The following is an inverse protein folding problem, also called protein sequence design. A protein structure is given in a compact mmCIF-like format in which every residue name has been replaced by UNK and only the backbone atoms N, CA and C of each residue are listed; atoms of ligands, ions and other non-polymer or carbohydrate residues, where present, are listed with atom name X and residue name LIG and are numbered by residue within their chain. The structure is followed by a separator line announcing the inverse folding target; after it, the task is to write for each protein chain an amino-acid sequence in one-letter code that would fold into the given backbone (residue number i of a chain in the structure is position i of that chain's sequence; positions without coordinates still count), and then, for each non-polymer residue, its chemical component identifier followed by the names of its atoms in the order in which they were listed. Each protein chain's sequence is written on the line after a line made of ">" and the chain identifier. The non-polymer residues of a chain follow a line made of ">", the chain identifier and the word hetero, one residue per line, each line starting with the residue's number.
data_IF_770856658457
#
_entry.id   IF_770856658457
#
_cell.length_a   1.000
_cell.length_b   1.000
_cell.length_c   1.000
_cell.angle_alpha   90.00
_cell.angle_beta   90.00
_cell.angle_gamma   90.00
#
_symmetry.space_group_name_H-M   'P 1'
#
loop_
_entity.id
_entity.type
_entity.pdbx_description
1 polymer ?
#
# COMPACT_ATOMS: atom_id res chain seq x y z
N UNK A 1 31.51 -6.09 -12.38
CA UNK A 1 31.32 -6.94 -12.93
C UNK A 1 30.63 -7.94 -11.95
N UNK A 2 30.88 -8.51 -11.09
CA UNK A 2 30.62 -9.62 -10.06
C UNK A 2 29.27 -9.31 -9.41
N UNK A 3 28.70 -8.33 -9.14
CA UNK A 3 27.16 -7.98 -8.97
C UNK A 3 26.45 -8.12 -10.47
N UNK A 4 26.70 -8.10 -11.67
CA UNK A 4 25.65 -8.08 -12.39
C UNK A 4 25.41 -9.63 -13.05
N UNK A 5 26.01 -10.31 -12.61
CA UNK A 5 26.09 -11.99 -12.96
C UNK A 5 25.15 -12.34 -11.64
N UNK A 6 25.48 -12.61 -10.71
CA UNK A 6 24.42 -13.02 -9.41
C UNK A 6 23.11 -12.25 -9.40
N UNK A 7 23.15 -10.99 -10.00
CA UNK A 7 21.89 -10.38 -10.63
C UNK A 7 20.99 -11.03 -11.40
N UNK A 8 21.49 -11.37 -12.42
CA UNK A 8 21.06 -12.27 -13.64
C UNK A 8 21.00 -13.94 -13.11
N UNK A 9 21.14 -14.34 -12.05
CA UNK A 9 21.32 -15.39 -11.54
C UNK A 9 19.91 -15.71 -10.57
N UNK A 10 19.60 -14.60 -9.48
CA UNK A 10 18.62 -14.48 -9.18
C UNK A 10 17.15 -14.36 -9.60
N UNK A 11 17.77 -13.75 -11.12
CA UNK A 11 16.07 -13.54 -12.01
C UNK A 11 15.86 -15.03 -12.09
N UNK A 12 16.91 -15.86 -12.88
CA UNK A 12 16.82 -16.87 -13.28
C UNK A 12 15.87 -18.01 -12.53
N UNK A 13 16.07 -17.91 -11.14
CA UNK A 13 15.67 -18.71 -9.73
C UNK A 13 14.51 -18.33 -8.96
N UNK A 14 14.41 -16.92 -9.42
CA UNK A 14 13.08 -16.72 -8.53
C UNK A 14 11.84 -16.16 -9.82
N UNK A 15 10.75 -16.67 -10.40
CA UNK A 15 9.88 -16.57 -11.22
C UNK A 15 9.40 -14.69 -11.39
N UNK A 16 9.59 -13.98 -12.68
CA UNK A 16 9.50 -13.04 -13.11
C UNK A 16 9.25 -11.95 -12.10
N UNK A 17 9.38 -11.41 -10.95
CA UNK A 17 9.29 -10.45 -10.05
C UNK A 17 10.88 -10.44 -9.11
N UNK A 18 11.29 -9.01 -9.70
CA UNK A 18 12.53 -9.20 -9.13
C UNK A 18 12.36 -8.11 -7.98
N UNK A 19 11.19 -6.69 -8.09
CA UNK A 19 11.22 -6.05 -7.39
C UNK A 19 10.33 -6.62 -6.24
N UNK A 20 9.81 -5.29 -5.59
CA UNK A 20 8.41 -5.30 -4.65
C UNK A 20 7.19 -5.54 -5.55
N UNK A 21 6.65 -6.90 -5.20
CA UNK A 21 5.09 -7.39 -5.99
C UNK A 21 4.02 -6.21 -5.40
N UNK A 22 3.14 -5.73 -6.41
CA UNK A 22 2.30 -5.04 -6.22
C UNK A 22 1.09 -5.37 -6.16
N UNK A 23 1.40 -6.42 -6.45
CA UNK A 23 -0.42 -7.76 -5.93
C UNK A 23 -1.06 -8.19 -6.82
N UNK A 24 -0.74 -7.09 -8.25
CA UNK A 24 -1.68 -7.08 -9.64
C UNK A 24 -0.65 -8.22 -10.61
N UNK A 25 -1.28 -9.24 -10.74
CA UNK A 25 -0.75 -10.28 -11.14
C UNK A 25 0.38 -9.72 -12.68
N UNK A 26 -0.59 -9.65 -13.66
CA UNK A 26 -0.60 -8.64 -15.19
C UNK A 26 0.43 -7.56 -14.96
N UNK A 27 0.51 -6.87 -14.20
CA UNK A 27 1.26 -5.44 -13.82
C UNK A 27 2.82 -5.86 -13.11
N UNK A 28 2.48 -7.03 -12.12
CA UNK A 28 3.78 -7.55 -11.76
C UNK A 28 4.80 -8.26 -13.01
N UNK A 29 4.21 -8.99 -13.88
CA UNK A 29 4.64 -9.59 -14.97
C UNK A 29 5.20 -8.20 -16.10
N UNK A 30 4.46 -6.98 -16.18
CA UNK A 30 5.37 -6.11 -17.18
C UNK A 30 6.65 -5.40 -16.10
N UNK A 31 5.70 -5.41 -14.67
CA UNK A 31 6.85 -4.16 -13.94
C UNK A 31 8.12 -5.04 -13.59
N UNK A 32 8.63 -6.29 -13.92
CA UNK A 32 8.99 -6.78 -12.83
C UNK A 32 8.65 -6.95 -11.33
N UNK A 33 7.51 -6.12 -10.57
CA UNK A 33 7.52 -6.22 -9.32
C UNK A 33 8.19 -4.00 -9.13
N UNK A 34 8.00 -3.54 -8.19
CA UNK A 34 8.22 -1.95 -7.62
C UNK A 34 10.11 -2.38 -7.52
N UNK A 35 10.58 -1.33 -8.48
CA UNK A 35 12.16 -1.87 -8.66
C UNK A 35 12.95 -0.53 -7.72
N UNK A 36 13.91 -0.85 -6.74
CA UNK A 36 14.26 0.39 -6.01
C UNK A 36 14.79 1.21 -6.55
N UNK A 37 14.72 3.09 -6.01
CA UNK A 37 14.83 4.19 -6.86
C UNK A 37 14.20 4.30 -7.93
N UNK A 38 13.15 3.67 -8.06
CA UNK A 38 12.10 4.12 -9.73
C UNK A 38 10.88 4.94 -8.77
N UNK A 39 10.47 5.79 -9.99
CA UNK A 39 9.65 6.96 -9.34
C UNK A 39 8.43 6.52 -10.51
N UNK A 40 7.50 6.06 -10.25
CA UNK A 40 6.56 5.87 -10.30
C UNK A 40 5.61 6.36 -10.43
N UNK A 41 4.41 6.78 -11.88
CA UNK A 41 3.51 7.92 -12.04
C UNK A 41 1.97 7.12 -12.34
N UNK A 42 1.10 6.95 -11.15
CA UNK A 42 0.01 6.84 -11.33
C UNK A 42 -1.02 7.79 -11.79
N UNK A 43 -1.52 7.99 -13.02
CA UNK A 43 -2.52 9.54 -12.81
C UNK A 43 -4.01 8.73 -13.58
N UNK A 44 -4.94 9.27 -13.16
CA UNK A 44 -6.18 8.80 -13.63
C UNK A 44 -6.74 10.32 -13.46
N UNK A 45 -8.08 10.40 -14.50
CA UNK A 45 -9.26 11.47 -13.95
C UNK A 45 -9.87 11.45 -12.99
N UNK A 46 -10.54 12.08 -12.05
CA UNK A 46 -10.91 12.12 -10.82
C UNK A 46 -12.22 11.19 -10.90
N UNK A 47 -12.63 10.62 -9.89
CA UNK A 47 -13.16 9.27 -9.75
C UNK A 47 -13.12 7.98 -10.31
N UNK A 48 -11.91 7.72 -10.88
CA UNK A 48 -11.54 6.76 -11.83
C UNK A 48 -10.81 5.97 -10.71
N UNK A 49 -10.66 5.76 -9.42
CA UNK A 49 -10.44 4.79 -8.39
C UNK A 49 -8.86 4.92 -8.79
N UNK A 50 -7.84 5.98 -8.46
CA UNK A 50 -6.95 6.36 -8.51
C UNK A 50 -6.25 5.79 -6.92
N UNK A 51 -6.69 6.60 -5.76
CA UNK A 51 -6.92 6.18 -4.32
C UNK A 51 -6.91 4.97 -4.16
N UNK A 52 -8.10 4.28 -4.79
CA UNK A 52 -8.51 2.55 -4.54
C UNK A 52 -7.41 1.81 -4.83
N UNK A 53 -6.76 2.36 -6.21
CA UNK A 53 -5.53 1.45 -6.86
C UNK A 53 -4.37 1.56 -5.76
N UNK A 54 -3.94 2.73 -5.53
CA UNK A 54 -2.66 2.68 -4.66
C UNK A 54 -3.05 2.10 -3.09
N UNK A 55 -3.90 2.40 -2.79
CA UNK A 55 -4.42 1.86 -1.36
C UNK A 55 -3.93 0.48 -1.47
N UNK A 56 -4.69 -0.33 -2.29
CA UNK A 56 -4.95 -1.56 -2.71
C UNK A 56 -3.23 -2.15 -2.70
N UNK A 57 -2.37 -1.71 -3.42
CA UNK A 57 -0.97 -2.11 -3.66
C UNK A 57 -0.14 -1.55 -2.18
N UNK A 58 -0.51 -0.62 -1.37
CA UNK A 58 0.09 -0.25 -0.16
C UNK A 58 -0.84 -1.52 0.75
N UNK A 59 -1.79 -1.75 0.76
CA UNK A 59 -2.14 -2.87 1.63
C UNK A 59 -1.14 -4.43 1.23
N UNK A 60 -1.30 -4.64 0.08
CA UNK A 60 -1.02 -5.56 -0.19
C UNK A 60 0.49 -5.96 0.32
N UNK A 61 1.45 -4.72 -0.01
CA UNK A 61 3.24 -4.97 0.15
C UNK A 61 3.39 -4.68 1.64
N UNK A 62 2.29 -4.17 2.44
CA UNK A 62 2.13 -3.51 3.77
C UNK A 62 1.82 -4.59 4.73
N UNK A 63 0.68 -5.30 4.62
CA UNK A 63 0.10 -6.31 5.40
C UNK A 63 0.54 -7.77 4.67
N UNK A 64 0.77 -7.82 3.51
CA UNK A 64 0.89 -9.35 2.75
C UNK A 64 2.33 -9.69 3.05
N UNK A 65 3.06 -8.99 2.63
CA UNK A 65 4.75 -9.06 2.33
C UNK A 65 5.21 -8.39 3.55
N UNK A 66 4.66 -7.67 4.17
CA UNK A 66 5.03 -6.82 5.80
C UNK A 66 6.16 -6.29 5.36
N UNK A 67 6.75 -5.39 4.14
CA UNK A 67 7.59 -4.43 3.97
C UNK A 67 7.35 -2.67 4.05
N UNK A 68 7.98 -2.16 4.46
CA UNK A 68 7.41 -1.16 5.72
C UNK A 68 7.12 -0.42 4.36
N UNK A 69 5.94 0.54 4.49
CA UNK A 69 4.70 1.53 3.39
C UNK A 69 4.53 2.32 3.73
N UNK A 70 5.12 3.72 3.10
CA UNK A 70 4.12 5.04 3.86
C UNK A 70 3.04 5.87 2.83
N UNK A 71 2.12 5.93 2.93
CA UNK A 71 1.58 6.88 2.49
C UNK A 71 1.34 8.48 2.84
N UNK A 72 1.92 9.12 2.07
CA UNK A 72 1.24 10.79 2.07
C UNK A 72 0.40 11.08 1.53
N UNK A 73 -0.65 11.39 2.01
CA UNK A 73 -2.03 11.60 1.47
C UNK A 73 -2.23 13.42 1.86
N UNK A 74 -2.31 14.02 0.39
CA UNK A 74 -2.74 15.45 0.33
C UNK A 74 -4.44 16.10 0.39
N UNK A 75 -5.05 14.77 0.09
CA UNK A 75 -6.43 15.12 -0.04
C UNK A 75 -7.44 14.53 0.42
N UNK A 76 -7.25 13.63 1.53
CA UNK A 76 -8.09 12.64 2.72
C UNK A 76 -7.20 12.84 3.66
N UNK A 77 -8.07 12.60 4.88
CA UNK A 77 -7.89 12.17 5.93
C UNK A 77 -6.97 10.84 6.22
N UNK A 78 -6.08 10.93 7.38
CA UNK A 78 -6.02 9.50 8.05
C UNK A 78 -7.51 8.40 8.03
N UNK A 79 -8.36 8.87 8.93
CA UNK A 79 -9.87 8.31 9.33
C UNK A 79 -10.60 7.92 7.87
N UNK A 80 -10.44 8.61 6.74
CA UNK A 80 -10.91 8.20 5.40
C UNK A 80 -10.00 7.07 4.94
N UNK A 81 -8.92 7.52 5.25
CA UNK A 81 -7.80 6.12 4.19
C UNK A 81 -8.21 4.72 4.87
N UNK A 82 -8.19 5.10 6.41
CA UNK A 82 -7.88 3.73 7.35
C UNK A 82 -9.61 3.02 7.08
N UNK A 83 -10.98 3.67 6.72
CA UNK A 83 -11.68 3.07 6.77
C UNK A 83 -11.99 2.23 5.30
N UNK A 84 -11.11 2.81 4.58
CA UNK A 84 -11.38 2.28 3.42
C UNK A 84 -10.86 1.42 3.11
N UNK A 85 -9.33 1.30 3.03
CA UNK A 85 -8.88 0.19 3.92
C UNK A 85 -9.46 -1.06 4.95
N UNK A 86 -10.17 -0.77 5.96
CA UNK A 86 -11.07 -1.33 6.45
C UNK A 86 -11.58 -2.39 5.87
N UNK A 87 -12.83 -1.35 5.00
CA UNK A 87 -13.66 -1.56 4.20
C UNK A 87 -12.98 -3.14 2.96
N UNK A 88 -11.39 -2.63 2.16
CA UNK A 88 -11.11 -3.68 1.38
C UNK A 88 -10.98 -5.18 1.95
N UNK A 89 -9.96 -5.09 3.64
CA UNK A 89 -9.53 -6.11 4.14
C UNK A 89 -10.51 -6.99 4.85
N UNK A 90 -11.29 -6.20 5.23
CA UNK A 90 -12.45 -7.03 5.80
C UNK A 90 -13.53 -7.62 4.45
N UNK A 91 -13.57 -7.34 3.54
CA UNK A 91 -14.57 -7.10 2.63
C UNK A 91 -16.23 -6.61 2.96
N UNK A 92 -16.33 -5.79 3.67
CA UNK A 92 -17.18 -4.80 4.13
C UNK A 92 -17.36 -4.42 3.61
N UNK A 93 -18.75 -3.60 3.03
CA UNK A 93 -18.73 -2.07 1.94
C UNK A 93 -18.94 -1.20 3.43
N UNK A 94 -17.74 0.04 2.43
CA UNK A 94 -17.95 0.73 2.35
C UNK A 94 -19.14 1.64 2.79
N UNK A 95 -20.42 1.46 2.52
CA UNK A 95 -21.82 2.25 2.95
C UNK A 95 -22.21 2.09 4.10
N UNK A 96 -22.24 0.57 4.61
CA UNK A 96 -22.49 -0.20 5.78
C UNK A 96 -21.41 0.33 6.94
N UNK A 97 -20.24 0.25 6.19
CA UNK A 97 -19.35 1.02 8.07
C UNK A 97 -19.62 2.38 8.11
N UNK A 98 -19.60 3.24 7.05
CA UNK A 98 -20.04 4.59 6.71
C UNK A 98 -21.42 4.95 7.60
N UNK A 99 -22.14 3.81 7.74
CA UNK A 99 -23.75 4.01 8.22
C UNK A 99 -24.08 3.49 9.46
N UNK A 100 -22.95 2.76 9.41
CA UNK A 100 -23.27 1.87 11.16
C UNK A 100 -24.47 0.71 11.33
N UNK A 101 -24.63 0.26 9.42
CA UNK A 101 -25.51 -0.97 9.48
C UNK A 101 -24.52 -2.16 9.41
N UNK A 102 -24.17 -2.40 10.35
CA UNK A 102 -23.35 -3.73 10.53
C UNK A 102 -24.36 -4.89 11.33
N UNK A 103 -24.07 -5.48 10.68
CA UNK A 103 -24.20 -7.43 11.96
C UNK A 103 -23.21 -7.62 12.64
N UNK A 104 -23.77 -9.11 13.03
CA UNK A 104 -22.53 -9.15 14.26
C UNK A 104 -21.44 -9.95 12.93
N UNK A 105 -21.90 -10.87 11.91
CA UNK A 105 -20.43 -11.07 11.00
C UNK A 105 -20.09 -9.91 10.32
N UNK A 106 -20.00 -9.27 9.89
CA UNK A 106 -19.77 -7.83 9.46
C UNK A 106 -18.95 -7.34 10.65
N UNK A 107 -18.99 -6.96 11.87
CA UNK A 107 -18.09 -6.34 12.87
C UNK A 107 -17.02 -7.80 13.33
N UNK A 108 -17.62 -9.48 13.16
CA UNK A 108 -16.22 -10.57 12.82
C UNK A 108 -15.21 -9.94 11.89
N UNK A 109 -15.69 -9.60 10.69
CA UNK A 109 -14.92 -8.98 9.83
C UNK A 109 -13.93 -8.05 9.97
N UNK A 110 -14.41 -6.89 10.43
CA UNK A 110 -14.16 -5.83 10.81
C UNK A 110 -12.85 -5.84 11.78
N UNK A 111 -13.10 -6.65 13.26
CA UNK A 111 -12.76 -6.85 14.01
C UNK A 111 -10.86 -7.48 13.52
N UNK A 112 -10.86 -8.41 12.75
CA UNK A 112 -9.79 -9.55 12.28
C UNK A 112 -9.12 -8.13 10.80
N UNK A 113 -10.24 -7.34 10.13
CA UNK A 113 -8.98 -6.61 9.29
C UNK A 113 -8.75 -5.47 10.02
N UNK A 114 -9.24 -4.70 11.14
CA UNK A 114 -8.32 -4.06 11.87
C UNK A 114 -7.11 -4.28 12.25
N UNK A 115 -7.22 -5.31 12.82
CA UNK A 115 -5.86 -6.77 13.59
C UNK A 115 -5.14 -6.35 12.59
N UNK A 116 -5.02 -6.99 11.13
CA UNK A 116 -4.40 -7.28 10.02
C UNK A 116 -3.70 -6.02 9.76
N UNK A 117 -4.73 -4.55 9.79
CA UNK A 117 -3.90 -3.22 9.88
C UNK A 117 -2.92 -2.78 10.53
N UNK A 118 -3.24 -3.14 11.47
CA UNK A 118 -2.61 -2.52 13.33
C UNK A 118 -1.23 -3.96 13.08
N UNK A 119 -1.41 -4.62 12.33
CA UNK A 119 -0.22 -5.31 12.94
C UNK A 119 1.01 -5.47 11.66
N UNK A 120 0.63 -4.38 10.38
CA UNK A 120 0.99 -4.45 9.32
C UNK A 120 2.37 -2.82 9.83
N UNK A 121 3.13 -2.93 8.60
CA UNK A 121 4.04 -1.93 8.83
C UNK A 121 3.69 -1.24 7.50
N UNK A 122 2.66 -0.53 7.95
CA UNK A 122 1.77 0.97 7.01
C UNK A 122 1.66 1.76 7.91
N UNK A 123 2.57 3.20 7.43
CA UNK A 123 2.47 4.77 7.62
C UNK A 123 1.61 5.01 7.06
N UNK A 124 0.63 5.93 7.95
CA UNK A 124 -0.34 6.73 6.54
C UNK A 124 -0.07 8.53 7.92
N UNK A 125 0.63 9.35 6.23
CA UNK A 125 0.56 10.94 6.79
C UNK A 125 -0.41 11.61 6.29
N UNK A 126 -0.80 12.49 6.82
CA UNK A 126 -2.05 13.31 6.39
C UNK A 126 -1.80 14.60 6.86
N UNK A 127 -0.34 15.32 6.84
CA UNK A 127 0.40 16.06 7.45
C UNK A 127 0.05 17.10 6.18
N UNK A 128 -1.31 18.23 6.33
CA UNK A 128 -1.77 19.05 5.34
C UNK A 128 -0.65 20.14 4.97
N UNK A 129 -0.38 20.22 3.85
CA UNK A 129 0.88 21.16 3.12
C UNK A 129 1.80 21.14 3.28
N UNK A 130 2.29 19.43 3.49
CA UNK A 130 3.59 19.45 3.42
C UNK A 130 4.66 19.91 3.07
N UNK A 131 5.64 20.18 3.89
CA UNK A 131 6.98 20.28 2.28
C UNK A 131 7.84 19.13 1.76
N UNK A 132 8.40 19.07 0.61
CA UNK A 132 9.51 18.29 -0.11
C UNK A 132 10.45 18.42 1.19
N UNK A 133 11.21 19.29 1.80
CA UNK A 133 11.86 18.80 2.55
C UNK A 133 11.74 18.41 3.61
N UNK A 134 10.15 18.29 4.86
CA UNK A 134 9.43 17.68 5.39
C UNK A 134 9.76 16.16 5.09
N UNK A 135 8.70 15.83 4.10
CA UNK A 135 8.24 14.74 3.48
C UNK A 135 10.05 13.96 3.44
N UNK A 136 10.38 14.59 2.88
CA UNK A 136 12.10 13.94 2.74
C UNK A 136 12.92 13.74 4.58
N UNK A 137 12.39 14.26 5.10
CA UNK A 137 12.69 14.25 6.29
C UNK A 137 12.05 12.88 7.43
N UNK A 138 10.73 12.97 7.05
CA UNK A 138 10.46 11.68 7.34
C UNK A 138 10.11 10.53 6.63
N UNK A 139 10.70 10.27 5.32
CA UNK A 139 10.94 9.08 4.65
C UNK A 139 12.55 8.51 5.45
N UNK A 140 13.51 9.28 5.56
CA UNK A 140 14.84 9.08 6.38
C UNK A 140 14.46 8.70 7.50
N UNK A 141 13.57 9.32 8.41
CA UNK A 141 13.24 8.93 9.68
C UNK A 141 12.67 7.20 9.79
N UNK A 142 11.13 7.38 9.14
CA UNK A 142 10.66 5.76 8.54
C UNK A 142 11.54 4.66 7.74
N UNK A 143 12.36 5.23 7.59
CA UNK A 143 13.58 3.95 6.78
C UNK A 143 14.66 3.65 8.04
N UNK A 144 15.12 4.33 9.50
CA UNK A 144 16.17 3.91 10.06
C UNK A 144 15.27 3.18 11.69
N UNK A 145 13.65 3.41 11.40
CA UNK A 145 12.51 2.34 12.20
C UNK A 145 12.58 1.28 11.82
#
# INVERSE_FOLDING_TARGET
>A
MRHSTEYLRQQKTKGAVTGVPTGFKDLDTYLSGLQPSDFILVAARPSMGKTAFVLNVAENVAIKQQITTVVFSLEMSNVQLVNRMLSLESTVDADKIRKGHLDSNDWGKLIEGADSIAKSKLIIDDTPGISIAELRSKCRKYKME
#
